data_IF_271704830450
#
_entry.id   IF_271704830450
#
_cell.length_a   1.000
_cell.length_b   1.000
_cell.length_c   1.000
_cell.angle_alpha   90.00
_cell.angle_beta   90.00
_cell.angle_gamma   90.00
#
_symmetry.space_group_name_H-M   'P 1'
#
loop_
_entity.id
_entity.type
_entity.pdbx_description
1 polymer ?
#
# COMPACT_ATOMS: atom_id res chain seq x y z
N UNK A 1 -5.43 21.81 -1.62
CA UNK A 1 -5.05 20.33 -0.87
C UNK A 1 -4.98 19.37 -1.86
N UNK A 2 -3.74 18.86 -1.52
CA UNK A 2 -2.93 18.06 -2.19
C UNK A 2 -2.91 16.63 -1.69
N UNK A 3 -2.86 15.78 -2.21
CA UNK A 3 -3.17 14.15 -1.93
C UNK A 3 -1.53 13.65 -2.00
N UNK A 4 -1.42 13.10 -1.63
CA UNK A 4 0.41 12.26 -1.35
C UNK A 4 0.19 10.69 -0.54
N UNK A 5 0.75 9.57 -1.38
CA UNK A 5 1.11 8.36 -0.72
C UNK A 5 2.37 8.25 -0.86
N UNK A 6 2.92 7.57 0.12
CA UNK A 6 3.99 6.48 0.17
C UNK A 6 3.56 4.50 0.53
N UNK A 7 3.62 4.10 -0.22
CA UNK A 7 3.24 2.85 -0.43
C UNK A 7 4.37 1.83 -0.21
N UNK A 8 4.36 0.66 0.65
CA UNK A 8 5.68 0.34 0.82
C UNK A 8 5.22 -1.05 1.19
N UNK A 9 5.90 -1.96 0.27
CA UNK A 9 6.07 -3.46 -0.01
C UNK A 9 7.56 -3.85 0.32
N UNK A 10 7.71 -5.23 1.67
CA UNK A 10 8.27 -5.57 1.30
C UNK A 10 8.70 -6.91 0.93
N UNK A 11 9.10 -8.23 0.20
CA UNK A 11 8.35 -9.69 0.42
C UNK A 11 10.00 -10.56 0.76
N UNK A 12 10.96 -9.48 -0.11
CA UNK A 12 12.37 -9.73 -0.39
C UNK A 12 13.37 -8.99 0.22
N UNK A 13 14.64 -10.05 0.70
CA UNK A 13 15.48 -9.20 1.46
C UNK A 13 16.93 -9.54 1.12
N UNK A 14 18.01 -8.74 1.15
CA UNK A 14 18.92 -9.15 0.94
C UNK A 14 20.02 -10.41 1.90
N UNK A 15 19.61 -10.29 3.11
CA UNK A 15 19.62 -11.12 4.03
C UNK A 15 19.30 -12.39 3.78
N UNK A 16 19.87 -12.97 3.55
CA UNK A 16 19.23 -14.71 3.41
C UNK A 16 18.50 -15.26 4.25
N UNK A 17 18.83 -15.05 5.79
CA UNK A 17 18.17 -15.84 6.71
C UNK A 17 16.74 -15.06 6.88
N UNK A 18 16.43 -13.67 6.57
CA UNK A 18 15.06 -13.22 6.85
C UNK A 18 14.49 -13.84 5.57
N UNK A 19 13.08 -14.99 5.87
CA UNK A 19 12.35 -15.56 5.72
C UNK A 19 11.75 -13.94 4.47
N UNK A 20 11.47 -14.59 3.35
CA UNK A 20 10.36 -13.94 2.76
C UNK A 20 8.88 -14.30 3.12
N UNK A 21 8.37 -12.38 2.75
CA UNK A 21 7.10 -12.88 2.82
C UNK A 21 6.08 -12.65 1.63
N UNK A 22 5.05 -13.27 1.61
CA UNK A 22 4.24 -13.13 0.17
C UNK A 22 3.22 -11.82 0.00
N UNK A 23 2.48 -11.54 1.41
CA UNK A 23 1.37 -10.77 0.94
C UNK A 23 2.25 -9.14 0.77
N UNK A 24 3.13 -8.74 1.50
CA UNK A 24 3.50 -7.47 1.94
C UNK A 24 3.45 -6.61 0.39
N UNK A 25 4.23 -6.87 -0.70
CA UNK A 25 4.07 -6.20 -1.79
C UNK A 25 2.57 -5.85 -2.41
N UNK A 26 1.51 -6.77 -2.46
CA UNK A 26 0.15 -6.75 -2.87
C UNK A 26 -0.34 -6.07 -2.01
N UNK A 27 -0.40 -6.30 -0.53
CA UNK A 27 -0.72 -5.19 0.20
C UNK A 27 -0.48 -3.76 0.09
N UNK A 28 0.61 -3.09 -0.17
CA UNK A 28 1.04 -1.78 -0.96
C UNK A 28 0.64 -1.30 -2.39
N UNK A 29 0.47 -2.44 -3.07
CA UNK A 29 -0.16 -2.64 -4.12
C UNK A 29 -1.60 -2.19 -4.03
N UNK A 30 -2.22 -2.87 -3.43
CA UNK A 30 -3.33 -2.80 -3.47
C UNK A 30 -4.38 -1.57 -2.82
N UNK A 31 -3.56 -1.12 -1.66
CA UNK A 31 -4.25 0.45 -1.07
C UNK A 31 -3.51 1.45 -1.86
N UNK A 32 -2.54 1.39 -2.52
CA UNK A 32 -2.22 2.68 -3.63
C UNK A 32 -3.10 2.62 -4.76
N UNK A 33 -3.85 1.53 -5.51
CA UNK A 33 -4.88 1.30 -6.45
C UNK A 33 -6.47 2.23 -5.97
N UNK A 34 -6.28 1.77 -4.18
CA UNK A 34 -7.59 2.10 -3.85
C UNK A 34 -7.74 3.66 -3.68
N UNK A 35 -6.42 4.31 -3.22
CA UNK A 35 -6.54 5.52 -2.80
C UNK A 35 -6.73 6.53 -3.83
N UNK A 36 -6.04 6.05 -5.14
CA UNK A 36 -5.84 6.45 -6.54
C UNK A 36 -7.58 6.50 -6.85
N UNK A 37 -8.20 5.06 -7.01
CA UNK A 37 -9.68 5.17 -7.16
C UNK A 37 -10.65 5.52 -6.46
N UNK A 38 -10.91 5.08 -5.07
CA UNK A 38 -11.30 5.23 -4.16
C UNK A 38 -11.55 6.97 -3.82
N UNK A 39 -10.35 7.48 -3.18
CA UNK A 39 -10.11 8.38 -2.21
C UNK A 39 -9.26 9.81 -2.88
N UNK A 40 -9.59 9.76 -4.63
CA UNK A 40 -9.30 10.65 -5.17
C UNK A 40 -7.52 11.50 -5.48
N UNK A 41 -6.63 10.48 -4.66
CA UNK A 41 -5.29 10.38 -5.20
C UNK A 41 -4.47 10.80 -6.43
N UNK A 42 -3.94 11.57 -6.86
CA UNK A 42 -3.55 11.52 -8.37
C UNK A 42 -2.65 10.49 -8.21
N UNK A 43 -2.14 9.98 -9.53
CA UNK A 43 -1.82 8.82 -9.55
C UNK A 43 -0.08 9.33 -9.43
N UNK A 44 0.80 10.50 -10.06
CA UNK A 44 1.75 11.45 -9.92
C UNK A 44 1.79 11.51 -8.52
N UNK A 45 1.28 11.24 -7.59
CA UNK A 45 1.69 11.80 -6.33
C UNK A 45 1.50 10.77 -4.90
N UNK A 46 1.13 9.05 -6.31
CA UNK A 46 1.65 8.18 -5.49
C UNK A 46 2.85 7.46 -5.57
N UNK A 47 3.44 7.30 -4.78
CA UNK A 47 4.85 6.42 -4.85
C UNK A 47 4.74 5.10 -4.47
N UNK A 48 4.99 3.83 -5.07
CA UNK A 48 5.21 2.48 -4.37
C UNK A 48 6.68 2.25 -4.64
N UNK A 49 6.77 1.84 -3.31
CA UNK A 49 8.59 1.02 -2.84
C UNK A 49 8.29 -0.64 -2.83
N UNK A 50 8.26 -1.35 -3.80
CA UNK A 50 8.60 -2.89 -3.81
C UNK A 50 9.72 -3.23 -4.02
N UNK A 51 10.04 -4.54 -2.69
CA UNK A 51 11.14 -5.35 -2.70
C UNK A 51 12.75 -4.52 -2.85
N UNK A 52 13.44 -4.69 -3.76
CA UNK A 52 14.93 -4.38 -4.24
C UNK A 52 14.40 -2.32 -4.31
N UNK A 53 13.39 -2.11 -4.47
CA UNK A 53 13.05 -0.47 -4.42
C UNK A 53 13.19 0.12 -3.33
N UNK A 54 12.73 -1.01 -2.00
CA UNK A 54 12.41 -0.22 -1.00
C UNK A 54 13.64 -0.60 0.40
N UNK A 55 14.77 0.15 -0.13
CA UNK A 55 16.28 0.32 0.74
C UNK A 55 16.08 1.12 1.65
N UNK A 56 16.47 1.44 2.66
CA UNK A 56 16.64 1.99 3.68
C UNK A 56 16.93 3.52 3.84
N UNK A 57 17.95 3.47 2.47
CA UNK A 57 17.88 5.17 2.04
C UNK A 57 16.91 5.34 1.16
N UNK A 58 16.04 4.81 0.73
CA UNK A 58 14.93 4.81 -0.38
C UNK A 58 13.77 5.21 0.44
N UNK A 59 13.76 4.82 1.75
CA UNK A 59 12.69 5.03 2.83
C UNK A 59 12.38 6.53 3.19
N UNK A 60 13.64 6.10 3.81
CA UNK A 60 14.22 8.05 4.44
C UNK A 60 13.96 9.12 3.22
N UNK A 61 14.83 8.93 2.29
CA UNK A 61 14.24 9.85 1.23
C UNK A 61 12.53 9.85 0.58
N UNK A 62 12.37 8.96 1.00
CA UNK A 62 10.67 8.97 0.04
C UNK A 62 9.92 9.78 1.15
N UNK A 63 10.18 9.35 2.61
CA UNK A 63 9.41 10.29 3.89
C UNK A 63 9.72 11.30 3.53
N UNK A 64 11.24 11.41 3.19
CA UNK A 64 11.67 13.21 2.93
C UNK A 64 10.68 13.29 1.59
N UNK A 65 10.86 13.45 0.70
CA UNK A 65 9.81 14.13 -0.40
C UNK A 65 8.22 13.93 -0.45
N UNK A 66 7.88 13.16 0.60
CA UNK A 66 6.35 12.78 1.18
C UNK A 66 6.12 14.09 1.52
N UNK A 67 7.08 14.46 2.69
CA UNK A 67 6.92 15.88 3.25
C UNK A 67 7.31 17.23 2.54
N UNK A 68 8.12 16.66 1.90
CA UNK A 68 8.68 18.16 1.20
C UNK A 68 7.70 18.95 0.53
N UNK A 69 7.41 20.45 0.74
CA UNK A 69 6.88 21.55 0.01
C UNK A 69 4.78 21.10 0.31
N UNK A 70 4.41 20.20 1.77
CA UNK A 70 3.04 20.29 2.06
C UNK A 70 2.88 21.13 2.55
N UNK A 71 1.51 21.23 2.77
CA UNK A 71 1.13 22.95 3.08
C UNK A 71 -0.23 22.38 4.16
N UNK A 72 -0.20 23.02 4.93
CA UNK A 72 -1.92 23.22 5.57
C UNK A 72 -2.84 22.88 5.02
N UNK A 73 -3.56 21.39 5.39
CA UNK A 73 -4.67 20.82 4.48
C UNK A 73 -4.44 19.69 3.52
N UNK A 74 -3.27 19.76 2.95
CA UNK A 74 -2.64 18.76 2.42
C UNK A 74 -3.09 17.22 3.44
N UNK A 75 -3.17 15.98 2.38
CA UNK A 75 -3.37 15.01 3.03
C UNK A 75 -2.19 13.87 2.29
N UNK A 76 -1.60 13.52 3.57
CA UNK A 76 -0.45 12.10 3.35
C UNK A 76 -1.12 11.06 4.17
N UNK A 77 0.09 10.00 3.23
CA UNK A 77 -0.62 8.39 3.73
C UNK A 77 1.07 7.95 3.61
N UNK A 78 1.14 6.84 4.64
CA UNK A 78 2.23 6.60 5.00
C UNK A 78 1.81 5.57 4.87
N UNK A 79 1.72 4.16 4.14
CA UNK A 79 1.97 2.92 4.09
C UNK A 79 3.06 1.71 4.07
N UNK A 80 3.24 0.70 5.14
CA UNK A 80 4.23 -0.16 5.19
C UNK A 80 3.67 -1.12 5.40
N UNK A 81 4.51 -2.31 4.29
CA UNK A 81 4.10 -3.58 4.91
C UNK A 81 5.46 -4.38 4.94
N UNK A 82 6.00 -5.17 5.46
CA UNK A 82 7.00 -5.56 5.84
C UNK A 82 6.92 -6.59 7.30
N UNK A 83 8.61 -6.46 7.24
CA UNK A 83 9.16 -7.48 8.74
C UNK A 83 9.20 -6.42 9.64
N UNK A 84 9.01 -7.37 10.68
CA UNK A 84 9.63 -6.25 12.25
C UNK A 84 10.54 -7.18 13.09
N UNK A 85 11.62 -6.00 13.50
CA UNK A 85 12.11 -7.08 14.57
C UNK A 85 12.57 -5.85 15.97
N UNK A 86 13.63 -5.90 16.60
CA UNK A 86 13.57 -5.07 17.71
C UNK A 86 15.45 -5.15 17.70
N UNK A 87 16.18 -4.31 18.46
CA UNK A 87 17.28 -3.98 18.84
C UNK A 87 17.78 -3.32 19.94
N UNK A 88 18.71 -3.94 21.36
CA UNK A 88 18.49 -3.59 22.55
C UNK A 88 18.94 -1.92 22.46
N UNK A 89 18.21 -0.91 22.94
CA UNK A 89 18.02 0.55 23.08
C UNK A 89 19.83 0.76 23.21
N UNK A 90 20.12 2.01 22.13
CA UNK A 90 21.57 2.68 22.05
C UNK A 90 21.58 3.67 23.29
N UNK A 91 20.51 4.71 23.44
CA UNK A 91 20.49 5.98 24.07
C UNK A 91 19.59 5.55 25.10
N UNK A 92 18.91 4.88 25.31
CA UNK A 92 18.57 4.82 27.09
C UNK A 92 16.98 5.38 26.93
N UNK A 93 16.26 5.71 25.86
CA UNK A 93 15.13 6.49 25.99
C UNK A 93 13.83 5.77 25.98
N UNK A 94 13.91 3.79 25.91
CA UNK A 94 12.73 3.25 25.84
C UNK A 94 13.18 2.23 26.91
N UNK A 95 11.66 2.53 27.82
CA UNK A 95 11.82 1.99 29.21
C UNK A 95 11.87 0.54 28.88
N UNK A 96 11.67 -0.52 27.83
CA UNK A 96 12.00 -2.07 28.20
C UNK A 96 13.30 -2.60 27.63
N UNK A 97 13.73 -1.74 26.89
CA UNK A 97 15.52 -1.31 26.94
C UNK A 97 15.61 -1.79 25.12
N UNK A 98 14.46 -1.56 24.19
CA UNK A 98 14.49 -1.80 22.78
C UNK A 98 14.48 -1.18 22.02
N UNK A 99 15.17 -1.06 21.04
CA UNK A 99 14.32 -0.35 20.00
C UNK A 99 13.59 -0.78 18.74
N UNK A 100 12.39 -0.52 18.45
CA UNK A 100 11.96 -1.08 17.31
C UNK A 100 12.49 -1.76 15.92
N UNK A 101 12.68 -2.03 14.90
CA UNK A 101 13.42 -1.96 13.77
C UNK A 101 11.93 -2.43 12.77
N UNK A 102 12.51 -1.50 11.56
CA UNK A 102 11.31 -1.78 10.46
C UNK A 102 12.36 -2.33 9.56
N UNK A 103 12.17 -3.97 9.29
CA UNK A 103 13.07 -4.37 8.08
C UNK A 103 12.72 -3.89 6.76
N UNK A 104 13.84 -3.06 6.53
CA UNK A 104 14.11 -2.91 4.62
C UNK A 104 14.54 -4.06 3.65
N UNK A 105 14.54 -4.24 2.42
CA UNK A 105 15.10 -5.09 1.44
C UNK A 105 16.94 -5.23 1.94
N UNK A 106 17.24 -4.21 2.13
CA UNK A 106 18.72 -4.19 2.50
C UNK A 106 19.20 -4.08 3.87
N UNK A 107 17.97 -4.78 4.54
CA UNK A 107 18.46 -4.92 6.14
C UNK A 107 20.09 -5.77 6.24
N UNK A 108 20.66 -5.05 6.94
CA UNK A 108 22.14 -5.80 7.58
C UNK A 108 22.29 -5.32 9.16
N UNK A 109 22.18 -6.49 9.90
CA UNK A 109 22.23 -6.50 11.42
C UNK A 109 23.74 -5.59 11.62
N UNK A 110 24.58 -5.56 10.81
CA UNK A 110 25.90 -5.44 11.31
C UNK A 110 26.01 -3.45 10.93
N UNK A 111 25.41 -3.03 9.56
CA UNK A 111 25.67 -1.87 9.03
C UNK A 111 24.56 -0.81 9.80
N UNK A 112 23.51 -1.42 10.10
CA UNK A 112 22.81 -0.68 10.87
C UNK A 112 20.89 -0.80 10.41
N UNK A 113 20.23 -0.66 11.25
CA UNK A 113 18.70 -0.79 11.26
C UNK A 113 18.53 0.03 10.77
N UNK A 114 16.74 0.07 10.42
CA UNK A 114 15.92 1.63 10.53
C UNK A 114 14.96 1.26 11.58
N UNK A 115 15.35 2.17 12.87
CA UNK A 115 15.21 1.83 14.11
C UNK A 115 13.81 2.78 14.03
N UNK A 116 12.37 2.48 14.62
CA UNK A 116 11.39 3.35 14.94
C UNK A 116 12.13 4.97 15.35
N UNK A 117 12.99 5.27 16.08
CA UNK A 117 13.66 6.48 16.64
C UNK A 117 14.00 7.13 15.09
N UNK A 118 14.87 6.27 13.99
CA UNK A 118 14.84 7.19 12.94
C UNK A 118 13.54 7.77 12.31
N UNK A 119 12.40 7.00 12.56
CA UNK A 119 11.23 6.94 11.75
C UNK A 119 10.85 8.33 12.26
N UNK A 120 10.77 8.22 13.59
CA UNK A 120 10.30 9.21 14.58
C UNK A 120 10.95 10.46 13.91
N UNK A 121 12.50 10.56 13.98
CA UNK A 121 13.16 12.33 13.25
C UNK A 121 12.39 12.18 12.13
N UNK A 122 12.31 11.36 11.34
CA UNK A 122 11.94 11.77 9.65
C UNK A 122 10.54 12.43 9.88
N UNK A 123 9.48 11.74 10.49
CA UNK A 123 7.68 12.24 10.64
C UNK A 123 7.62 13.35 11.60
N UNK A 124 8.46 13.81 12.82
CA UNK A 124 8.54 14.95 13.62
C UNK A 124 8.61 15.64 12.39
N UNK A 125 8.72 15.76 11.13
CA UNK A 125 9.01 16.94 10.31
C UNK A 125 7.84 16.94 9.50
N UNK A 126 6.52 16.89 9.85
CA UNK A 126 5.38 16.87 9.34
C UNK A 126 4.80 18.06 9.42
N UNK A 127 4.64 19.20 8.49
CA UNK A 127 3.99 20.31 8.38
C UNK A 127 2.97 20.66 9.68
N UNK A 128 2.62 21.74 10.24
CA UNK A 128 1.21 22.18 11.14
C UNK A 128 0.01 21.90 9.93
N UNK A 129 -1.05 21.26 10.32
CA UNK A 129 -2.27 21.65 9.70
C UNK A 129 -1.87 20.66 8.56
N UNK A 130 -0.82 19.79 8.05
CA UNK A 130 -0.86 18.55 7.08
C UNK A 130 -1.31 17.50 8.16
N UNK A 131 -2.30 16.68 7.35
CA UNK A 131 -2.90 15.52 7.89
C UNK A 131 -2.34 14.24 7.24
N UNK A 132 -1.63 13.77 8.55
CA UNK A 132 -0.85 12.25 7.74
C UNK A 132 -1.22 11.15 8.52
N UNK A 133 -2.28 10.00 7.80
CA UNK A 133 -2.12 9.02 8.25
C UNK A 133 -0.80 7.54 7.71
N UNK A 134 -0.26 7.36 9.10
CA UNK A 134 0.69 6.01 9.28
C UNK A 134 0.13 4.92 9.20
N UNK A 135 0.24 3.84 8.52
CA UNK A 135 -0.41 2.70 8.68
C UNK A 135 0.92 1.24 8.79
N UNK A 136 0.92 0.28 9.52
CA UNK A 136 2.06 -0.23 9.60
C UNK A 136 1.42 -1.66 9.86
N UNK A 137 1.76 -2.25 8.74
CA UNK A 137 1.34 -3.82 8.60
C UNK A 137 2.95 -4.53 8.93
N UNK A 138 3.32 -4.39 9.89
CA UNK A 138 4.63 -5.22 10.54
C UNK A 138 4.81 -5.58 12.48
N UNK A 139 5.14 -6.31 12.37
CA UNK A 139 5.16 -6.58 13.68
C UNK A 139 6.29 -6.04 14.81
N UNK A 140 5.48 -4.76 15.43
CA UNK A 140 5.82 -3.58 16.34
C UNK A 140 6.47 -5.21 18.16
N UNK A 141 7.67 -5.21 17.94
CA UNK A 141 7.92 -6.47 18.99
C UNK A 141 8.30 -4.68 20.09
N UNK A 142 7.21 -5.62 21.53
CA UNK A 142 7.10 -4.49 22.60
C UNK A 142 8.22 -5.63 23.39
N UNK A 143 8.32 -5.96 24.38
CA UNK A 143 8.92 -6.31 25.41
C UNK A 143 9.62 -8.13 24.91
N UNK A 144 10.81 -8.41 25.04
CA UNK A 144 11.58 -9.26 24.08
C UNK A 144 10.73 -10.53 24.42
N UNK A 145 10.48 -10.89 25.95
CA UNK A 145 10.42 -12.44 26.38
C UNK A 145 8.71 -12.52 25.74
N UNK A 146 8.10 -11.40 25.59
CA UNK A 146 6.32 -11.85 25.35
C UNK A 146 6.37 -11.85 23.38
N UNK A 147 7.26 -11.60 22.80
CA UNK A 147 7.22 -11.03 21.78
C UNK A 147 7.77 -12.41 20.71
N UNK A 148 8.68 -13.03 21.30
CA UNK A 148 9.35 -14.46 21.09
C UNK A 148 8.53 -15.64 21.16
N UNK A 149 7.61 -15.28 22.12
CA UNK A 149 6.30 -16.52 22.99
C UNK A 149 5.49 -15.83 21.77
N UNK A 150 5.17 -15.18 21.95
CA UNK A 150 3.43 -14.69 20.71
C UNK A 150 3.99 -14.77 19.11
N UNK A 151 5.17 -15.06 18.96
CA UNK A 151 6.19 -15.40 17.45
C UNK A 151 6.27 -16.74 17.08
N UNK A 152 6.13 -17.80 18.45
CA UNK A 152 6.40 -19.18 18.58
C UNK A 152 4.61 -19.72 18.31
N UNK A 153 3.87 -18.85 19.24
CA UNK A 153 2.39 -19.32 19.31
C UNK A 153 2.03 -18.77 17.74
N UNK A 154 2.14 -17.83 17.06
CA UNK A 154 2.12 -17.84 15.70
C UNK A 154 1.72 -18.56 14.88
N UNK A 155 3.58 -19.28 14.95
CA UNK A 155 3.66 -20.39 14.20
C UNK A 155 2.65 -21.89 14.68
N UNK A 156 2.92 -21.77 16.07
CA UNK A 156 1.58 -23.27 16.33
C UNK A 156 0.52 -23.10 15.59
N UNK A 157 0.02 -24.42 14.81
CA UNK A 157 -1.40 -24.52 13.83
C UNK A 157 -2.61 -23.63 14.61
N UNK A 158 -2.94 -22.73 13.33
CA UNK A 158 -4.18 -22.00 14.07
C UNK A 158 -4.54 -22.66 14.23
N UNK A 159 -5.96 -22.51 15.13
CA UNK A 159 -7.27 -23.26 15.04
C UNK A 159 -8.48 -22.26 15.13
N UNK A 160 -9.00 -22.85 14.28
CA UNK A 160 -10.97 -21.77 14.28
C UNK A 160 -10.61 -20.42 13.47
N UNK A 161 -9.91 -20.89 12.68
CA UNK A 161 -9.95 -20.01 10.90
C UNK A 161 -10.58 -20.05 10.26
N UNK A 162 -11.51 -19.26 9.78
CA UNK A 162 -12.02 -19.12 8.67
C UNK A 162 -12.14 -20.16 7.58
N UNK A 163 -12.77 -20.31 6.38
CA UNK A 163 -12.83 -21.23 5.54
C UNK A 163 -11.90 -20.76 4.01
N UNK A 164 -11.01 -21.21 3.71
CA UNK A 164 -9.60 -20.47 2.89
C UNK A 164 -8.87 -19.62 3.34
N UNK A 165 -8.80 -19.47 4.77
CA UNK A 165 -7.86 -18.11 5.55
C UNK A 165 -6.74 -19.14 5.64
N UNK A 166 -5.31 -19.10 5.75
CA UNK A 166 -4.34 -19.43 5.93
C UNK A 166 -3.20 -18.96 6.38
N UNK A 167 -2.58 -18.63 8.10
CA UNK A 167 -2.05 -18.13 7.84
C UNK A 167 -0.07 -18.71 7.41
N UNK A 168 0.67 -17.93 6.83
CA UNK A 168 1.91 -18.32 6.60
C UNK A 168 2.95 -18.37 7.83
N UNK A 169 2.95 -17.42 8.61
CA UNK A 169 3.82 -17.01 9.52
C UNK A 169 3.62 -15.39 10.02
N UNK A 170 4.66 -15.45 11.51
CA UNK A 170 4.82 -13.97 11.84
C UNK A 170 5.27 -13.15 10.77
N UNK A 171 5.18 -11.99 10.56
CA UNK A 171 5.73 -10.90 10.09
C UNK A 171 6.69 -10.45 11.13
N UNK A 172 7.28 -11.22 12.18
CA UNK A 172 8.73 -10.62 13.02
C UNK A 172 9.64 -11.65 12.67
N UNK A 173 10.48 -10.70 12.76
CA UNK A 173 12.47 -11.72 12.91
C UNK A 173 12.88 -11.28 14.11
N UNK A 174 13.64 -12.89 14.91
CA UNK A 174 14.42 -12.35 15.90
C UNK A 174 15.94 -11.96 15.47
N UNK A 175 16.49 -11.17 16.73
CA UNK A 175 17.92 -11.13 16.45
C UNK A 175 18.86 -12.38 15.99
N UNK A 176 19.59 -12.32 15.27
CA UNK A 176 20.42 -13.23 14.98
C UNK A 176 21.22 -13.78 16.16
N UNK A 177 21.75 -14.85 16.35
CA UNK A 177 22.46 -15.30 17.46
C UNK A 177 23.69 -14.51 17.64
N UNK A 178 24.17 -14.63 16.16
CA UNK A 178 25.79 -13.74 15.94
C UNK A 178 26.03 -12.12 16.39
N UNK A 179 24.22 -11.35 16.70
CA UNK A 179 24.18 -10.14 17.22
C UNK A 179 24.64 -9.64 18.00
N UNK A 180 25.81 -9.12 18.26
CA UNK A 180 26.27 -8.61 19.30
C UNK A 180 25.21 -7.65 20.03
N UNK A 181 24.76 -7.94 21.00
CA UNK A 181 23.84 -7.47 21.94
C UNK A 181 24.59 -6.14 23.17
N UNK A 182 26.14 -6.50 22.83
CA UNK A 182 27.10 -5.51 24.01
C UNK A 182 27.70 -4.33 23.23
N UNK A 183 27.39 -3.94 22.22
CA UNK A 183 27.42 -3.40 20.84
C UNK A 183 26.54 -1.93 21.66
N UNK A 184 26.42 -0.75 21.61
CA UNK A 184 25.75 -0.05 21.87
C UNK A 184 24.80 0.72 23.63
N UNK A 185 24.45 -0.61 24.04
CA UNK A 185 24.14 -0.99 25.08
C UNK A 185 24.84 0.40 26.34
N UNK A 186 24.23 1.47 26.94
CA UNK A 186 25.15 1.57 28.35
C UNK A 186 24.49 1.04 29.16
N UNK A 187 23.07 -0.25 29.28
CA UNK A 187 22.86 -0.71 30.12
C UNK A 187 23.76 -1.91 30.50
N UNK A 188 24.68 -2.31 30.00
CA UNK A 188 26.22 -2.97 29.43
C UNK A 188 26.92 -2.38 31.00
N UNK A 189 26.97 -1.33 30.97
CA UNK A 189 27.52 -0.60 32.09
C UNK A 189 27.49 -0.24 33.58
N UNK A 190 26.18 -0.83 33.83
CA UNK A 190 25.69 -0.91 35.07
C UNK A 190 24.90 -2.18 36.06
N UNK A 191 26.11 -3.57 35.48
CA UNK A 191 25.65 -4.94 36.39
C UNK A 191 26.99 -5.23 36.90
N UNK A 192 27.53 -4.84 38.73
CA UNK A 192 27.75 -5.46 39.18
C UNK A 192 27.42 -6.98 39.59
N UNK A 193 28.21 -7.94 39.04
CA UNK A 193 28.01 -9.20 39.33
C UNK A 193 27.86 -9.95 40.73
N UNK A 194 26.52 -9.70 41.07
CA UNK A 194 26.00 -10.57 41.84
C UNK A 194 24.39 -11.20 41.79
N UNK A 195 24.29 -12.62 41.68
CA UNK A 195 23.26 -13.34 41.45
C UNK A 195 22.14 -12.91 42.96
N UNK A 196 20.52 -12.50 42.47
CA UNK A 196 19.86 -12.78 43.05
C UNK A 196 18.85 -13.08 42.86
N UNK A 197 18.16 -14.14 43.12
CA UNK A 197 16.80 -14.84 43.07
C UNK A 197 15.71 -13.57 43.67
N UNK A 198 15.32 -12.66 42.57
CA UNK A 198 14.04 -12.04 43.32
C UNK A 198 12.90 -12.82 41.67
N UNK A 199 12.05 -13.13 42.20
CA UNK A 199 10.77 -13.68 41.41
C UNK A 199 10.44 -12.08 40.64
N UNK A 200 10.18 -12.38 39.72
CA UNK A 200 10.23 -10.65 38.69
C UNK A 200 8.25 -10.51 38.77
N UNK A 201 8.10 -9.57 39.75
CA UNK A 201 7.01 -9.01 39.33
C UNK A 201 6.22 -8.62 37.96
N UNK A 202 5.34 -9.18 37.58
CA UNK A 202 4.51 -9.00 36.08
C UNK A 202 4.77 -6.94 36.39
N UNK A 203 4.93 -6.67 35.43
CA UNK A 203 4.94 -5.01 35.27
C UNK A 203 3.39 -4.67 35.31
N UNK A 204 3.35 -3.27 35.72
CA UNK A 204 2.21 -3.26 35.99
C UNK A 204 1.54 -3.16 34.38
N UNK A 205 0.07 -2.72 34.25
CA UNK A 205 -0.15 -3.04 33.20
C UNK A 205 -0.60 -1.12 32.48
N UNK A 206 0.18 -1.39 31.76
CA UNK A 206 0.92 0.28 31.64
C UNK A 206 1.96 0.84 31.59
N UNK A 207 3.39 -0.40 31.31
CA UNK A 207 4.34 0.49 30.37
C UNK A 207 4.37 1.22 29.60
N UNK A 208 5.31 2.12 30.08
CA UNK A 208 5.40 3.08 28.64
C UNK A 208 5.59 2.40 27.66
N UNK A 209 5.59 3.35 26.05
CA UNK A 209 5.48 2.66 24.80
C UNK A 209 6.99 3.38 24.38
N UNK A 210 7.77 2.62 23.67
CA UNK A 210 8.98 2.57 22.81
C UNK A 210 8.64 3.80 21.81
N UNK A 211 9.77 4.33 21.35
CA UNK A 211 9.99 5.72 20.09
C UNK A 211 8.44 5.24 19.38
N UNK A 212 8.57 3.93 18.43
CA UNK A 212 7.36 3.31 17.75
C UNK A 212 6.32 4.00 18.35
N UNK A 213 5.60 3.28 19.79
CA UNK A 213 4.95 3.21 20.76
C UNK A 213 4.88 4.79 21.01
N UNK A 214 5.62 5.75 21.29
CA UNK A 214 5.57 7.20 21.39
C UNK A 214 4.77 7.67 20.31
N UNK A 215 5.59 7.57 19.07
CA UNK A 215 5.08 8.06 18.07
C UNK A 215 3.16 7.14 17.69
N UNK A 216 2.86 5.94 18.25
CA UNK A 216 1.60 5.33 18.11
C UNK A 216 0.48 5.89 19.48
N UNK A 217 1.26 6.98 20.34
CA UNK A 217 0.74 7.13 21.84
C UNK A 217 0.62 8.36 22.21
N UNK A 218 1.65 9.11 22.41
CA UNK A 218 1.67 10.42 22.65
C UNK A 218 2.61 11.12 21.93
N UNK A 219 1.96 12.72 21.60
CA UNK A 219 2.80 13.66 20.73
C UNK A 219 2.58 13.47 19.15
N UNK A 220 2.48 12.38 18.37
CA UNK A 220 2.39 12.37 17.32
C UNK A 220 1.09 12.88 16.57
N UNK A 221 1.56 13.95 15.96
CA UNK A 221 0.30 14.88 15.37
C UNK A 221 -0.52 14.24 14.40
N UNK A 222 -0.43 12.93 13.87
CA UNK A 222 -0.73 12.10 12.89
C UNK A 222 -1.86 10.92 13.21
N UNK A 223 -2.91 10.76 12.71
CA UNK A 223 -3.42 9.31 12.98
C UNK A 223 -2.55 7.95 12.75
N UNK A 224 -2.27 6.81 13.66
CA UNK A 224 -1.84 5.81 13.23
C UNK A 224 -2.24 4.94 13.66
N UNK A 225 -2.06 3.68 12.55
CA UNK A 225 -2.62 2.22 12.83
C UNK A 225 -1.22 1.12 12.85
N UNK A 226 -1.44 0.28 13.91
CA UNK A 226 -0.64 -1.10 13.62
C UNK A 226 -1.04 -2.16 14.13
N UNK A 227 -0.49 -3.47 12.93
CA UNK A 227 -1.18 -4.44 12.81
C UNK A 227 -2.14 -5.37 13.66
N UNK A 228 -1.22 -5.41 15.28
CA UNK A 228 -1.08 -5.99 16.24
C UNK A 228 -0.64 -4.94 17.36
N UNK A 229 -1.22 -5.65 18.77
CA UNK A 229 -0.74 -5.24 20.18
C UNK A 229 0.74 -5.27 20.41
N UNK A 230 1.54 -4.85 21.10
CA UNK A 230 3.33 -5.19 21.72
C UNK A 230 3.56 -6.52 21.98
N UNK A 231 2.68 -7.32 22.96
CA UNK A 231 3.00 -8.36 22.99
C UNK A 231 2.26 -9.68 21.72
N UNK A 232 2.14 -9.16 20.51
CA UNK A 232 1.19 -10.29 19.52
C UNK A 232 2.22 -10.42 18.57
N UNK A 233 1.82 -10.80 17.23
CA UNK A 233 2.70 -10.35 15.93
C UNK A 233 1.31 -10.32 14.96
N UNK A 234 1.83 -9.44 14.17
CA UNK A 234 1.09 -9.61 12.44
C UNK A 234 1.45 -10.65 12.06
N UNK A 235 0.43 -11.27 10.84
CA UNK A 235 0.63 -12.39 10.39
C UNK A 235 0.81 -12.33 9.02
N UNK A 236 1.44 -12.84 7.74
CA UNK A 236 1.59 -13.25 6.22
C UNK A 236 0.32 -14.23 6.31
N UNK A 237 -0.13 -14.37 5.45
CA UNK A 237 -1.88 -14.53 5.14
C UNK A 237 -1.91 -14.93 3.68
N UNK A 238 -2.61 -16.17 3.59
CA UNK A 238 -3.56 -16.16 2.15
C UNK A 238 -5.10 -16.52 2.58
N UNK A 239 -5.61 -15.89 1.75
CA UNK A 239 -7.27 -15.94 1.59
C UNK A 239 -8.20 -16.03 0.15
N UNK A 240 -7.88 -17.19 -0.01
CA UNK A 240 -8.40 -17.94 -1.17
C UNK A 240 -7.65 -18.10 -2.27
N UNK A 241 -6.05 -17.87 -1.98
CA UNK A 241 -5.36 -17.87 -2.74
C UNK A 241 -4.42 -16.57 -2.76
N UNK A 242 -5.21 -15.34 -2.49
CA UNK A 242 -4.95 -13.93 -2.57
C UNK A 242 -3.71 -14.06 -1.24
N UNK A 243 -2.59 -13.74 -1.40
CA UNK A 243 -1.42 -13.60 -0.53
C UNK A 243 -1.68 -11.96 0.06
N UNK A 244 -1.57 -11.90 1.12
CA UNK A 244 -2.18 -10.34 1.55
C UNK A 244 -1.75 -10.65 3.44
N UNK A 245 -1.60 -8.96 4.03
CA UNK A 245 -1.52 -9.64 5.72
C UNK A 245 -2.29 -9.47 5.80
N UNK A 246 -2.93 -9.99 7.45
CA UNK A 246 -4.05 -10.38 7.43
C UNK A 246 -4.53 -9.12 8.36
N UNK A 247 -4.07 -8.23 9.01
CA UNK A 247 -4.36 -6.81 9.14
C UNK A 247 -4.85 -5.92 8.10
N UNK A 248 -4.16 -6.00 6.77
CA UNK A 248 -4.37 -4.94 5.77
C UNK A 248 -5.69 -5.79 4.86
N UNK A 249 -5.71 -7.15 4.82
CA UNK A 249 -6.53 -7.75 3.94
C UNK A 249 -8.09 -7.81 4.49
N UNK A 250 -8.06 -7.56 5.84
CA UNK A 250 -9.35 -7.06 6.83
C UNK A 250 -9.89 -5.30 6.65
N UNK A 251 -8.38 -4.44 7.10
CA UNK A 251 -8.15 -2.90 7.04
C UNK A 251 -8.96 -2.75 4.87
N UNK A 252 -8.33 -3.24 4.12
CA UNK A 252 -8.48 -2.92 3.09
C UNK A 252 -9.95 -3.63 2.41
N UNK A 253 -10.73 -4.81 3.34
CA UNK A 253 -12.14 -5.65 2.64
C UNK A 253 -12.58 -4.48 3.24
N UNK A 254 -12.70 -4.16 4.71
CA UNK A 254 -13.57 -3.04 5.46
C UNK A 254 -14.17 -1.82 4.13
N UNK A 255 -12.69 -1.51 3.62
CA UNK A 255 -12.83 -0.45 2.98
C UNK A 255 -13.07 -0.44 1.61
N UNK A 256 -13.27 -1.76 0.78
CA UNK A 256 -13.62 -1.69 0.01
C UNK A 256 -15.19 -1.76 -0.30
N UNK A 257 -15.43 -3.23 1.03
CA UNK A 257 -17.45 -3.21 1.33
C UNK A 257 -17.78 -1.65 1.89
N UNK A 258 -17.06 -0.54 2.40
CA UNK A 258 -17.91 0.52 2.67
C UNK A 258 -18.14 1.57 1.51
N UNK A 259 -19.09 2.05 1.02
CA UNK A 259 -19.14 3.23 0.02
C UNK A 259 -19.40 4.43 0.67
N UNK A 260 -19.71 4.33 1.65
CA UNK A 260 -19.82 5.80 2.51
C UNK A 260 -18.77 5.92 3.37
N UNK A 261 -18.32 7.42 3.45
CA UNK A 261 -17.07 7.66 4.29
C UNK A 261 -17.01 7.16 5.84
N UNK A 262 -16.01 6.20 6.09
CA UNK A 262 -15.82 6.13 7.29
C UNK A 262 -14.78 7.12 8.32
N UNK A 263 -15.06 7.16 9.31
CA UNK A 263 -14.08 7.55 10.21
C UNK A 263 -13.10 7.04 10.92
N UNK A 264 -11.85 7.27 10.80
CA UNK A 264 -10.37 6.09 11.35
C UNK A 264 -10.93 5.32 12.88
N UNK A 265 -11.71 5.77 13.67
CA UNK A 265 -12.40 5.16 14.96
C UNK A 265 -13.18 3.71 14.06
N UNK A 266 -13.93 4.26 13.43
CA UNK A 266 -15.02 3.23 12.49
C UNK A 266 -14.24 2.12 11.57
N UNK A 267 -13.49 2.68 10.99
CA UNK A 267 -12.66 1.30 9.79
C UNK A 267 -11.44 0.71 10.99
N UNK A 268 -11.29 1.82 12.11
CA UNK A 268 -10.43 0.39 13.04
C UNK A 268 -11.64 -0.63 13.61
N UNK A 269 -12.57 -0.33 14.34
CA UNK A 269 -13.26 -1.16 15.14
C UNK A 269 -14.06 -2.09 13.85
N UNK A 270 -14.14 -1.47 12.73
CA UNK A 270 -15.35 -3.25 11.84
C UNK A 270 -13.64 -3.78 11.40
N UNK A 271 -12.01 -3.46 11.20
CA UNK A 271 -11.31 -4.05 10.79
C UNK A 271 -11.07 -5.35 11.79
N UNK A 272 -11.18 -5.07 12.93
CA UNK A 272 -11.03 -5.82 14.44
C UNK A 272 -11.82 -6.95 14.36
N UNK A 273 -13.64 -6.34 14.22
CA UNK A 273 -14.59 -7.30 14.35
C UNK A 273 -14.58 -8.16 12.89
N UNK A 274 -13.61 -8.12 11.56
CA UNK A 274 -13.93 -8.58 10.55
C UNK A 274 -12.57 -10.03 10.93
N UNK A 275 -11.82 -9.00 11.63
CA UNK A 275 -10.10 -10.04 11.88
C UNK A 275 -10.50 -11.09 12.85
N UNK A 276 -11.78 -10.87 13.72
CA UNK A 276 -12.39 -12.00 14.89
C UNK A 276 -13.38 -12.69 14.18
N UNK A 277 -14.09 -12.41 13.15
CA UNK A 277 -14.51 -13.23 12.09
C UNK A 277 -13.90 -14.05 11.31
N UNK A 278 -12.50 -13.57 10.67
CA UNK A 278 -11.74 -14.33 10.25
C UNK A 278 -10.98 -15.33 11.14
N UNK A 279 -10.92 -15.36 12.50
CA UNK A 279 -10.17 -16.29 13.31
C UNK A 279 -8.77 -15.97 13.84
N UNK A 280 -8.62 -14.43 13.16
CA UNK A 280 -6.95 -13.68 13.32
C UNK A 280 -7.26 -13.67 14.67
N UNK A 281 -6.01 -13.58 15.43
CA UNK A 281 -5.90 -13.34 16.63
C UNK A 281 -4.91 -12.19 17.32
N UNK A 282 -4.68 -11.78 16.19
CA UNK A 282 -3.55 -10.22 16.30
C UNK A 282 -4.90 -9.10 16.63
N UNK A 283 -4.32 -8.23 17.51
CA UNK A 283 -5.32 -7.41 17.65
C UNK A 283 -4.73 -5.67 17.25
N UNK A 284 -5.35 -4.79 16.18
CA UNK A 284 -4.77 -4.00 15.57
C UNK A 284 -5.08 -3.02 16.60
N UNK A 285 -4.09 -1.60 16.64
CA UNK A 285 -4.04 -0.68 17.41
C UNK A 285 -4.53 0.68 16.55
N UNK A 286 -4.67 1.50 17.13
CA UNK A 286 -4.76 2.72 16.69
C UNK A 286 -4.59 4.26 17.60
N UNK A 287 -4.41 5.12 17.14
CA UNK A 287 -4.22 6.54 17.65
C UNK A 287 -4.39 7.42 16.75
N UNK A 288 -5.76 8.06 17.35
CA UNK A 288 -6.20 9.55 16.55
C UNK A 288 -6.07 10.23 17.52
N UNK A 289 -5.05 12.13 17.03
CA UNK A 289 -4.45 12.79 17.72
C UNK A 289 -6.00 13.74 18.32
N UNK A 290 -5.70 14.22 19.28
CA UNK A 290 -7.19 14.85 19.90
C UNK A 290 -8.53 15.61 19.04
N UNK A 291 -7.32 16.36 17.88
CA UNK A 291 -7.77 17.30 16.87
C UNK A 291 -8.25 16.98 16.04
N UNK A 292 -8.35 15.54 15.65
CA UNK A 292 -8.46 14.41 14.80
C UNK A 292 -9.60 13.57 14.98
N UNK A 293 -10.15 13.40 16.14
CA UNK A 293 -11.30 12.67 16.19
C UNK A 293 -12.37 12.85 15.48
N UNK A 294 -12.92 11.42 14.48
CA UNK A 294 -14.07 11.93 13.95
C UNK A 294 -13.82 12.40 12.25
N UNK A 295 -12.11 12.50 12.05
CA UNK A 295 -12.32 12.66 10.56
C UNK A 295 -11.85 11.62 10.07
N UNK A 296 -12.61 11.72 8.62
CA UNK A 296 -12.99 10.73 7.86
C UNK A 296 -11.60 10.18 7.27
N UNK A 297 -11.54 8.99 7.19
CA UNK A 297 -10.40 7.84 5.86
C UNK A 297 -10.10 8.32 4.95
N UNK A 298 -8.50 9.10 4.86
CA UNK A 298 -7.81 9.94 3.69
C UNK A 298 -8.57 11.00 3.35
N UNK A 299 -9.44 11.34 4.23
CA UNK A 299 -9.98 12.86 4.06
C UNK A 299 -11.36 12.63 2.99
N UNK A 300 -12.10 11.28 3.03
CA UNK A 300 -13.24 11.02 2.06
C UNK A 300 -12.73 9.98 1.10
N UNK A 301 -14.22 9.54 0.85
CA UNK A 301 -14.14 9.12 -0.49
C UNK A 301 -14.17 10.34 -1.66
N UNK A 302 -13.40 9.53 -2.66
CA UNK A 302 -13.77 10.38 -3.85
C UNK A 302 -14.81 10.65 -4.31
N UNK A 303 -16.25 11.59 -4.31
CA UNK A 303 -17.60 11.76 -4.55
C UNK A 303 -17.24 11.22 -6.13
N UNK A 304 -18.10 9.97 -6.80
CA UNK A 304 -18.54 9.47 -8.29
C UNK A 304 -18.70 10.81 -9.04
N UNK A 305 -19.48 11.77 -8.35
CA UNK A 305 -19.51 12.85 -9.25
C UNK A 305 -18.18 13.53 -10.15
N UNK A 306 -17.67 13.95 -8.58
CA UNK A 306 -16.54 14.75 -9.75
C UNK A 306 -15.03 13.71 -10.95
N UNK A 307 -15.20 12.92 -10.43
CA UNK A 307 -14.23 11.95 -11.33
C UNK A 307 -15.39 11.56 -12.44
N UNK A 308 -16.51 11.35 -12.62
CA UNK A 308 -17.43 11.45 -13.51
C UNK A 308 -17.71 12.97 -14.58
N UNK A 309 -17.88 13.66 -13.92
CA UNK A 309 -17.51 14.97 -14.59
C UNK A 309 -16.21 15.30 -15.44
N UNK A 310 -15.08 15.20 -14.57
CA UNK A 310 -13.73 15.33 -15.11
C UNK A 310 -13.65 14.52 -16.08
N UNK A 311 -14.26 13.40 -16.30
CA UNK A 311 -14.13 12.45 -17.62
C UNK A 311 -15.10 12.29 -18.64
N UNK A 312 -16.00 13.38 -18.38
CA UNK A 312 -17.30 13.70 -18.90
C UNK A 312 -16.50 14.82 -20.03
N UNK A 313 -16.21 15.69 -19.13
CA UNK A 313 -15.12 16.57 -19.42
C UNK A 313 -14.51 16.70 -20.77
N UNK A 314 -13.23 15.71 -20.24
CA UNK A 314 -12.41 15.04 -20.88
C UNK A 314 -12.72 14.58 -22.35
N UNK A 315 -13.79 13.38 -22.31
CA UNK A 315 -14.38 12.95 -23.44
C UNK A 315 -14.94 13.98 -24.36
N UNK A 316 -15.45 14.88 -23.77
CA UNK A 316 -16.34 16.00 -24.69
C UNK A 316 -14.77 17.09 -25.09
N UNK A 317 -13.81 17.42 -24.63
CA UNK A 317 -12.99 17.51 -25.24
C UNK A 317 -12.30 17.23 -26.29
N UNK A 318 -12.11 15.96 -26.03
CA UNK A 318 -11.74 15.11 -27.51
C UNK A 318 -12.53 14.82 -28.30
N UNK A 319 -13.91 14.95 -28.10
CA UNK A 319 -15.09 14.68 -28.92
C UNK A 319 -14.94 16.27 -30.28
N UNK A 320 -14.66 17.24 -29.27
CA UNK A 320 -14.47 18.60 -29.99
C UNK A 320 -13.38 18.67 -31.05
N UNK A 321 -12.50 18.18 -30.20
CA UNK A 321 -10.59 17.86 -31.21
C UNK A 321 -10.96 17.15 -32.27
N UNK A 322 -11.44 15.63 -32.32
CA UNK A 322 -11.43 15.04 -33.37
C UNK A 322 -12.24 15.96 -34.43
N UNK A 323 -13.35 16.28 -34.12
CA UNK A 323 -14.65 17.42 -35.22
C UNK A 323 -13.62 18.34 -35.63
N UNK A 324 -12.81 19.13 -34.78
CA UNK A 324 -11.70 20.55 -34.95
C UNK A 324 -10.82 20.08 -36.26
N UNK A 325 -10.16 18.89 -35.95
CA UNK A 325 -8.87 18.28 -37.02
C UNK A 325 -9.21 17.64 -37.69
N UNK A 326 -10.94 17.29 -38.05
CA UNK A 326 -11.42 16.67 -39.51
C UNK A 326 -12.09 17.71 -40.42
N UNK A 327 -12.62 18.98 -39.89
CA UNK A 327 -12.76 19.80 -39.97
C UNK A 327 -11.64 21.14 -41.14
N UNK A 328 -10.42 20.73 -40.17
CA UNK A 328 -9.18 21.28 -40.34
C UNK A 328 -8.53 20.67 -41.41
N UNK A 329 -8.87 19.05 -41.79
CA UNK A 329 -7.82 18.29 -42.95
C UNK A 329 -6.62 17.56 -42.39
N UNK A 330 -6.65 17.85 -41.13
CA UNK A 330 -5.87 17.32 -39.93
C UNK A 330 -6.14 15.78 -39.55
N UNK A 331 -5.81 15.19 -40.52
CA UNK A 331 -6.37 13.56 -40.19
C UNK A 331 -5.37 12.79 -39.25
N UNK A 332 -4.21 12.88 -39.50
CA UNK A 332 -3.09 12.19 -38.45
C UNK A 332 -3.33 12.79 -37.24
N UNK A 333 -4.45 13.42 -36.81
CA UNK A 333 -4.22 14.42 -35.34
C UNK A 333 -5.57 13.91 -35.44
N UNK A 334 -6.57 13.67 -35.81
CA UNK A 334 -7.76 13.47 -35.76
C UNK A 334 -7.97 12.25 -35.39
N UNK A 335 -7.37 11.19 -35.82
CA UNK A 335 -6.90 9.43 -36.04
C UNK A 335 -6.10 9.42 -34.41
N UNK A 336 -5.26 10.17 -33.82
CA UNK A 336 -4.56 10.39 -32.53
C UNK A 336 -5.69 10.46 -31.63
N UNK A 337 -6.45 11.60 -32.16
CA UNK A 337 -7.88 11.89 -30.78
C UNK A 337 -8.95 11.04 -30.66
N UNK A 338 -9.39 10.29 -31.68
CA UNK A 338 -10.40 8.74 -32.15
C UNK A 338 -9.28 8.07 -31.17
N UNK A 339 -8.04 7.73 -30.98
CA UNK A 339 -7.40 6.44 -30.13
C UNK A 339 -7.76 7.17 -28.51
N UNK A 340 -7.50 8.62 -28.07
CA UNK A 340 -7.26 8.81 -27.09
C UNK A 340 -8.71 9.08 -26.62
N UNK A 341 -9.86 9.09 -27.35
CA UNK A 341 -11.40 8.58 -27.08
C UNK A 341 -11.69 7.25 -26.92
N UNK A 342 -10.94 6.35 -27.76
CA UNK A 342 -11.41 4.82 -26.91
C UNK A 342 -10.70 4.45 -25.68
N UNK A 343 -9.75 4.93 -25.64
CA UNK A 343 -8.86 4.41 -24.06
C UNK A 343 -9.84 5.35 -23.37
N UNK A 344 -11.05 6.45 -23.30
CA UNK A 344 -11.81 7.29 -22.69
C UNK A 344 -12.75 6.27 -22.50
N UNK A 345 -13.59 5.95 -23.23
CA UNK A 345 -15.14 5.61 -23.16
C UNK A 345 -14.77 4.16 -22.73
N UNK A 346 -15.65 3.71 -22.12
CA UNK A 346 -15.67 2.88 -21.13
C UNK A 346 -16.68 1.60 -21.71
N UNK A 347 -17.50 1.38 -22.83
CA UNK A 347 -18.68 0.82 -23.42
C UNK A 347 -18.04 0.03 -24.54
N UNK A 348 -17.68 -0.96 -24.78
CA UNK A 348 -16.99 -1.51 -25.99
C UNK A 348 -17.96 -1.50 -27.62
N UNK A 349 -19.05 -0.86 -26.82
CA UNK A 349 -19.62 -0.79 -28.37
C UNK A 349 -19.06 0.61 -29.12
N UNK A 350 -18.94 1.82 -27.56
CA UNK A 350 -18.12 2.85 -28.25
C UNK A 350 -16.92 2.91 -28.59
N UNK A 351 -16.20 2.04 -28.00
CA UNK A 351 -14.90 1.99 -28.41
C UNK A 351 -14.73 1.17 -30.01
N UNK A 352 -15.90 0.38 -30.06
CA UNK A 352 -15.19 -0.32 -31.78
C UNK A 352 -16.01 0.56 -32.97
N UNK A 353 -16.87 1.37 -32.30
CA UNK A 353 -17.70 2.61 -32.75
C UNK A 353 -16.24 3.89 -33.72
N UNK A 354 -15.60 4.21 -32.20
CA UNK A 354 -14.35 4.60 -32.58
C UNK A 354 -13.36 4.58 -33.62
N UNK A 355 -12.95 2.91 -33.29
CA UNK A 355 -12.17 2.58 -33.92
C UNK A 355 -12.31 2.35 -35.31
N UNK A 356 -13.48 2.07 -35.46
CA UNK A 356 -14.05 1.87 -37.24
C UNK A 356 -14.08 3.26 -37.71
N UNK A 357 -14.09 4.43 -37.19
CA UNK A 357 -13.97 6.03 -37.59
C UNK A 357 -12.14 5.50 -38.09
N UNK A 358 -11.24 4.92 -37.08
CA UNK A 358 -9.69 5.17 -37.77
C UNK A 358 -9.78 4.69 -38.68
N UNK A 359 -10.70 3.18 -38.98
CA UNK A 359 -10.62 2.01 -39.92
C UNK A 359 -10.58 2.96 -41.03
N UNK A 360 -11.91 3.89 -41.33
CA UNK A 360 -12.46 4.69 -42.16
C UNK A 360 -11.37 5.77 -42.65
N UNK A 361 -10.71 6.76 -41.65
CA UNK A 361 -10.14 7.49 -42.28
C UNK A 361 -8.83 7.11 -42.89
N UNK A 362 -8.29 6.05 -42.30
CA UNK A 362 -7.29 5.36 -43.02
C UNK A 362 -7.24 5.03 -44.30
N UNK A 363 -8.47 4.31 -44.91
CA UNK A 363 -9.11 3.83 -45.96
C UNK A 363 -9.38 4.80 -46.84
N UNK A 364 -10.74 5.68 -46.58
CA UNK A 364 -10.96 6.75 -47.28
C UNK A 364 -9.97 7.83 -47.46
N UNK A 365 -8.92 8.33 -46.66
CA UNK A 365 -8.57 9.78 -46.50
C UNK A 365 -7.50 9.43 -47.05
N UNK A 366 -6.46 9.06 -45.92
CA UNK A 366 -4.98 8.99 -46.12
C UNK A 366 -4.69 7.66 -46.78
N UNK A 367 -5.36 6.97 -47.19
CA UNK A 367 -5.31 5.63 -48.13
C UNK A 367 -4.09 4.71 -47.49
N UNK A 368 -4.12 4.83 -45.97
CA UNK A 368 -3.29 3.88 -45.80
C UNK A 368 -3.23 2.50 -45.34
N UNK A 369 -3.97 1.33 -46.03
CA UNK A 369 -4.24 0.57 -46.18
C UNK A 369 -3.57 -0.62 -44.88
N UNK A 370 -1.96 -0.40 -44.42
CA UNK A 370 -1.48 -1.20 -43.56
C UNK A 370 -2.05 -0.55 -42.14
N UNK A 371 -2.50 0.56 -42.25
CA UNK A 371 -2.87 1.23 -40.72
C UNK A 371 -4.31 0.74 -40.28
N UNK A 372 -5.14 0.60 -41.60
CA UNK A 372 -6.16 0.05 -41.76
C UNK A 372 -6.50 -1.26 -40.74
N UNK A 373 -5.55 -1.97 -41.40
CA UNK A 373 -6.14 -3.21 -40.95
C UNK A 373 -5.48 -3.82 -39.17
N UNK A 374 -4.33 -2.87 -38.87
CA UNK A 374 -4.19 -3.26 -37.92
C UNK A 374 -5.19 -2.25 -36.83
N UNK A 375 -5.92 -1.18 -37.18
CA UNK A 375 -7.21 -0.86 -36.38
C UNK A 375 -8.27 -1.76 -36.80
N UNK A 376 -8.30 -2.67 -38.08
CA UNK A 376 -9.19 -3.20 -37.75
C UNK A 376 -9.29 -4.75 -36.65
N UNK A 377 -8.42 -5.02 -36.78
CA UNK A 377 -7.68 -6.20 -35.48
C UNK A 377 -8.01 -5.53 -34.30
N UNK A 378 -7.73 -4.10 -33.85
CA UNK A 378 -8.14 -3.85 -32.62
C UNK A 378 -9.45 -3.49 -32.59
N UNK A 379 -10.49 -4.06 -33.41
CA UNK A 379 -12.31 -3.70 -33.46
C UNK A 379 -12.13 -5.35 -32.70
N UNK A 380 -11.35 -6.23 -33.78
CA UNK A 380 -11.68 -7.46 -32.95
C UNK A 380 -11.02 -8.51 -31.83
N UNK A 381 -10.24 -7.55 -31.74
CA UNK A 381 -9.62 -7.98 -29.72
C UNK A 381 -11.17 -7.28 -29.04
N UNK A 382 -11.55 -6.82 -29.19
CA UNK A 382 -12.11 -6.28 -28.42
C UNK A 382 -14.07 -6.47 -28.93
N UNK A 383 -14.72 -7.10 -30.17
CA UNK A 383 -15.47 -7.68 -30.15
C UNK A 383 -15.00 -8.68 -31.27
N UNK A 384 -14.46 -9.90 -31.10
CA UNK A 384 -14.24 -10.78 -32.19
C UNK A 384 -15.11 -11.43 -32.81
N UNK A 385 -16.63 -11.04 -32.92
CA UNK A 385 -17.95 -11.67 -33.75
C UNK A 385 -18.00 -10.13 -34.64
N UNK A 386 -17.44 -9.50 -34.95
CA UNK A 386 -17.84 -8.04 -35.57
C UNK A 386 -17.90 -8.39 -36.63
N UNK A 387 -19.07 -8.40 -37.70
CA UNK A 387 -19.49 -8.80 -38.77
C UNK A 387 -18.16 -8.58 -39.97
N UNK A 388 -18.38 -6.82 -39.92
CA UNK A 388 -17.96 -6.00 -40.58
C UNK A 388 -16.33 -5.76 -40.62
N UNK A 389 -15.95 -6.09 -39.75
CA UNK A 389 -14.16 -6.23 -39.37
C UNK A 389 -13.97 -7.93 -39.90
N UNK A 390 -14.30 -8.41 -39.64
CA UNK A 390 -14.23 -9.75 -40.55
C UNK A 390 -14.40 -9.82 -42.14
N UNK A 391 -15.81 -9.21 -42.15
CA UNK A 391 -15.65 -8.90 -43.68
C UNK A 391 -14.30 -8.38 -44.35
N UNK A 392 -14.20 -7.28 -43.77
CA UNK A 392 -13.04 -6.03 -44.45
C UNK A 392 -11.27 -7.17 -44.70
N UNK A 393 -11.45 -8.20 -43.28
CA UNK A 393 -10.03 -8.93 -43.26
C UNK A 393 -9.67 -9.66 -44.47
N UNK A 394 -10.91 -10.39 -44.29
CA UNK A 394 -11.24 -10.93 -46.01
C UNK A 394 -10.93 -10.77 -47.36
N UNK A 395 -11.89 -9.33 -47.09
CA UNK A 395 -11.33 -8.81 -48.56
C UNK A 395 -10.27 -8.19 -49.08
N UNK A 396 -9.28 -8.19 -47.93
CA UNK A 396 -7.82 -7.75 -48.14
C UNK A 396 -6.90 -8.73 -47.98
N UNK A 397 -6.94 -9.87 -47.83
CA UNK A 397 -5.99 -10.93 -48.18
C UNK A 397 -5.38 -11.10 -46.73
N UNK A 398 -5.84 -10.56 -45.72
CA UNK A 398 -4.67 -10.71 -44.43
C UNK A 398 -5.59 -11.80 -43.93
N UNK A 399 -4.38 -12.84 -43.74
CA UNK A 399 -4.76 -14.05 -42.92
C UNK A 399 -5.01 -14.28 -41.93
N UNK A 400 -5.91 -13.69 -41.44
CA UNK A 400 -6.65 -13.42 -39.75
C UNK A 400 -6.94 -14.82 -39.50
N UNK A 401 -5.89 -15.47 -38.24
CA UNK A 401 -6.45 -16.87 -37.80
C UNK A 401 -6.60 -16.40 -36.32
N UNK A 402 -8.25 -16.69 -36.49
CA UNK A 402 -8.54 -15.92 -34.40
C UNK A 402 -8.24 -17.11 -34.09
N UNK A 403 -7.53 -16.97 -33.07
CA UNK A 403 -7.65 -17.75 -31.44
C UNK A 403 -8.93 -17.98 -31.01
N UNK A 404 -9.56 -19.70 -31.10
CA UNK A 404 -10.53 -20.05 -30.57
C UNK A 404 -10.65 -19.72 -29.03
#
# INVERSE_FOLDING_TARGET
MTKRALCVGINRFTDRELPPLKGAVNDARTLSLMLMRDFGFDPRNVLVLADEQATRAALLSSIGALLEGSRPGDELVLFASTHGSHVPDQDGDDEDGYDEVLVAHDHDWERGVLSDDELARALAKVPQGVRLAAIWDTCHAGTMQDTASAAYRTRSAPRGLAEGVELLGPRYVPLPERYDVTRGTKAARKRPAKASTRKKKKPPAGAEHGAMGALLHDAFPAVSLGACSDDETSSDASFGGIYEGAFSHAMLDVLRRTKDDLTWEELHARTRALMARLGVKQTPQIHVPEGRSGATVFGGRARRAAATAQGATELASVEREITAHEQAGRWAEAVAACWRRAALVTSAAEKVRTIEHVVSIHRAVLRDEAAALRATEEVLRIDPGHAGALAYLRASGSGYRGTS
#
